data_IF_192534854188
#
_entry.id   IF_192534854188
#
_cell.length_a   1.000
_cell.length_b   1.000
_cell.length_c   1.000
_cell.angle_alpha   90.00
_cell.angle_beta   90.00
_cell.angle_gamma   90.00
#
_symmetry.space_group_name_H-M   'P 1'
#
loop_
_entity.id
_entity.type
_entity.pdbx_description
1 polymer ?
#
# COMPACT_ATOMS: atom_id res chain seq x y z
N UNK A 1 -15.31 -5.25 -7.42
CA UNK A 1 -13.99 -4.88 -6.42
C UNK A 1 -15.17 -4.24 -5.80
N UNK A 2 -14.79 -4.78 -4.14
CA UNK A 2 -15.39 -3.79 -3.48
C UNK A 2 -14.39 -2.43 -3.35
N UNK A 3 -15.30 -1.36 -3.26
CA UNK A 3 -14.42 -0.11 -2.83
C UNK A 3 -14.10 0.01 -1.28
N UNK A 4 -12.64 0.18 -0.93
CA UNK A 4 -11.47 0.24 -0.02
C UNK A 4 -12.43 1.58 0.21
N UNK A 5 -12.73 1.45 1.49
CA UNK A 5 -13.14 2.68 2.24
C UNK A 5 -12.36 2.59 3.74
N UNK A 6 -11.23 3.12 3.38
CA UNK A 6 -10.55 4.19 4.66
C UNK A 6 -11.13 5.07 5.24
N UNK A 7 -11.07 4.99 6.29
CA UNK A 7 -11.62 6.15 7.32
C UNK A 7 -10.47 7.27 6.94
N UNK A 8 -11.07 8.48 6.59
CA UNK A 8 -10.41 9.93 7.01
C UNK A 8 -10.63 10.18 8.12
N UNK A 9 -8.80 10.56 8.82
CA UNK A 9 -8.88 11.48 10.11
C UNK A 9 -7.84 12.69 9.97
N UNK A 10 -7.68 13.35 10.73
CA UNK A 10 -6.71 14.76 11.16
C UNK A 10 -5.53 14.14 11.61
N UNK A 11 -4.07 14.44 10.68
CA UNK A 11 -3.25 13.69 10.98
C UNK A 11 -2.81 12.15 10.06
N UNK A 12 -4.15 12.19 9.36
CA UNK A 12 -3.21 10.50 8.38
C UNK A 12 -2.88 10.60 7.64
N UNK A 13 -2.17 10.00 6.57
CA UNK A 13 -1.39 10.15 5.40
C UNK A 13 -2.59 10.58 4.29
N UNK A 14 -1.45 11.37 4.01
CA UNK A 14 -1.56 12.12 2.62
C UNK A 14 -2.39 11.14 1.47
N UNK A 15 -3.54 11.04 1.24
CA UNK A 15 -4.73 10.32 0.11
C UNK A 15 -3.59 9.84 -1.08
N UNK A 16 -2.54 10.69 -1.54
CA UNK A 16 -2.06 10.36 -2.83
C UNK A 16 -0.81 9.22 -2.70
N UNK A 17 -0.29 9.48 -1.50
CA UNK A 17 0.66 8.70 -1.34
C UNK A 17 0.24 6.92 -0.56
N UNK A 18 -1.08 7.27 -0.37
CA UNK A 18 -1.51 5.89 0.21
C UNK A 18 -1.97 5.26 -1.34
N UNK A 19 -2.95 5.61 -1.74
CA UNK A 19 -3.17 6.10 -3.38
C UNK A 19 -2.20 4.62 -4.14
N UNK A 20 -0.50 5.74 -4.03
CA UNK A 20 -0.37 4.81 -5.20
C UNK A 20 0.83 4.09 -4.33
N UNK A 21 1.14 4.23 -3.33
CA UNK A 21 1.73 2.37 -2.33
C UNK A 21 0.59 1.46 -2.67
N UNK A 22 -0.71 1.64 -2.53
CA UNK A 22 -1.48 0.62 -3.07
C UNK A 22 -1.26 -0.09 -3.94
N UNK A 23 -1.59 0.73 -4.69
CA UNK A 23 -1.97 0.36 -6.44
C UNK A 23 -0.44 0.15 -6.83
N UNK A 24 0.74 0.23 -6.00
CA UNK A 24 2.31 -0.53 -6.23
C UNK A 24 1.38 -1.72 -6.25
N UNK A 25 1.41 -2.26 -4.42
CA UNK A 25 1.27 -3.73 -4.44
C UNK A 25 0.13 -4.69 -5.22
N UNK A 26 -0.98 -3.93 -5.24
CA UNK A 26 -1.96 -4.55 -6.00
C UNK A 26 -1.31 -5.25 -7.51
N UNK A 27 -0.42 -3.61 -8.18
CA UNK A 27 0.01 -4.31 -9.57
C UNK A 27 0.73 -5.37 -9.69
N UNK A 28 1.96 -5.64 -7.94
CA UNK A 28 2.64 -6.49 -7.91
C UNK A 28 1.98 -7.81 -7.32
N UNK A 29 0.64 -8.11 -7.12
CA UNK A 29 -0.33 -9.08 -7.03
C UNK A 29 -0.54 -9.79 -8.32
N UNK A 30 -1.14 -8.68 -8.79
CA UNK A 30 -1.64 -9.08 -10.06
C UNK A 30 -0.35 -9.60 -11.08
N UNK A 31 0.34 -9.13 -10.91
CA UNK A 31 1.98 -9.62 -11.91
C UNK A 31 2.29 -11.49 -11.31
N UNK A 32 2.23 -10.98 -10.23
CA UNK A 32 2.34 -12.76 -9.74
C UNK A 32 1.10 -13.62 -10.17
N UNK A 33 -0.33 -12.95 -10.03
CA UNK A 33 -1.15 -14.19 -10.17
C UNK A 33 -1.54 -14.74 -12.14
N UNK A 34 -0.47 -13.67 -12.95
CA UNK A 34 -0.30 -13.88 -14.45
C UNK A 34 1.21 -14.69 -14.74
N UNK A 35 1.79 -15.23 -13.19
CA UNK A 35 3.15 -15.94 -13.82
C UNK A 35 4.19 -15.11 -14.04
N UNK A 36 4.15 -13.50 -14.54
CA UNK A 36 4.77 -13.14 -14.96
C UNK A 36 6.47 -12.48 -14.11
N UNK A 37 6.66 -12.53 -12.83
CA UNK A 37 7.53 -12.70 -11.84
C UNK A 37 8.77 -14.01 -12.14
N UNK A 38 9.50 -14.59 -11.68
CA UNK A 38 9.99 -15.16 -10.85
C UNK A 38 10.24 -14.57 -9.03
N UNK A 39 10.53 -15.17 -7.99
CA UNK A 39 10.21 -14.82 -6.49
C UNK A 39 11.41 -14.22 -6.30
N UNK A 40 12.69 -13.72 -6.54
CA UNK A 40 13.87 -13.00 -6.59
C UNK A 40 13.06 -11.49 -7.26
N UNK A 41 12.61 -11.38 -8.33
CA UNK A 41 11.90 -9.88 -9.40
C UNK A 41 10.90 -9.48 -7.91
N UNK A 42 9.74 -10.46 -7.60
CA UNK A 42 9.10 -10.17 -6.39
C UNK A 42 9.21 -9.23 -5.11
N UNK A 43 10.78 -10.45 -4.50
CA UNK A 43 11.25 -9.64 -3.43
C UNK A 43 11.36 -8.05 -4.07
N UNK A 44 12.69 -8.22 -4.93
CA UNK A 44 13.39 -6.78 -5.16
C UNK A 44 11.79 -5.83 -5.42
N UNK A 45 10.99 -5.68 -6.07
CA UNK A 45 9.71 -4.84 -6.02
C UNK A 45 9.10 -5.08 -4.89
N UNK A 46 9.23 -5.72 -3.65
CA UNK A 46 8.45 -5.68 -2.63
C UNK A 46 8.91 -4.80 -1.90
N UNK A 47 10.41 -4.89 -2.12
CA UNK A 47 11.10 -3.93 -0.85
C UNK A 47 11.50 -2.57 -1.33
N UNK A 48 10.76 -1.90 -3.21
CA UNK A 48 10.80 -0.92 -3.64
C UNK A 48 9.70 -0.52 -3.03
N UNK A 49 8.79 -1.14 -3.07
CA UNK A 49 7.52 -0.82 -2.72
C UNK A 49 7.43 -0.66 -1.04
N UNK A 50 8.01 -1.25 0.10
CA UNK A 50 7.87 -1.11 1.63
C UNK A 50 8.73 0.29 1.52
N UNK A 51 9.35 0.76 0.54
CA UNK A 51 10.13 2.00 0.69
C UNK A 51 9.45 2.83 0.28
N UNK A 52 8.38 3.03 -0.44
CA UNK A 52 7.89 4.18 -0.78
C UNK A 52 7.31 5.13 0.20
N UNK A 53 7.38 6.35 0.20
CA UNK A 53 7.16 7.17 1.57
C UNK A 53 5.86 7.40 1.87
N UNK A 54 5.08 7.50 2.49
CA UNK A 54 3.64 7.30 3.43
C UNK A 54 3.89 8.88 4.09
N UNK A 55 3.58 10.32 3.52
CA UNK A 55 3.69 11.41 4.19
C UNK A 55 2.38 11.77 4.84
N UNK A 56 2.36 12.08 5.90
CA UNK A 56 1.32 12.73 6.08
C UNK A 56 0.78 13.76 5.70
N UNK A 57 -0.65 13.99 5.68
CA UNK A 57 -1.31 15.22 4.93
C UNK A 57 -1.53 16.35 5.63
N UNK A 58 -0.73 17.60 5.00
CA UNK A 58 -0.37 18.89 5.39
C UNK A 58 -1.28 19.70 4.86
N UNK A 59 -1.88 20.43 5.77
CA UNK A 59 -2.77 21.73 5.38
C UNK A 59 -1.62 22.60 5.43
N UNK A 60 -1.96 24.10 4.91
CA UNK A 60 -1.20 25.32 5.23
C UNK A 60 -1.45 25.80 6.77
N UNK A 61 -1.52 25.18 7.31
CA UNK A 61 -1.54 26.01 8.79
C UNK A 61 -2.09 24.85 9.50
N UNK A 62 -2.42 23.47 9.63
CA UNK A 62 -2.46 22.84 10.55
C UNK A 62 -2.27 21.13 9.89
N UNK A 63 -2.05 20.06 10.67
CA UNK A 63 -2.09 18.68 10.17
C UNK A 63 -3.38 18.60 9.32
N UNK A 64 -3.48 18.07 7.59
CA UNK A 64 -4.49 18.31 6.62
C UNK A 64 -5.32 16.87 7.51
N UNK A 65 -6.21 16.69 6.50
CA UNK A 65 -6.81 15.47 6.64
C UNK A 65 -6.68 14.56 5.56
N UNK A 66 -6.48 13.03 5.98
CA UNK A 66 -5.63 11.96 5.20
C UNK A 66 -6.38 10.79 5.73
N UNK A 67 -5.79 9.52 5.01
CA UNK A 67 -6.65 8.29 5.45
C UNK A 67 -5.93 7.58 7.09
N UNK A 68 -6.50 7.03 7.70
CA UNK A 68 -6.51 6.69 8.86
C UNK A 68 -5.08 6.06 9.03
N UNK A 69 -4.25 6.28 10.01
CA UNK A 69 -2.86 5.56 10.10
C UNK A 69 -2.65 3.90 10.27
N UNK A 70 -4.10 3.71 11.31
CA UNK A 70 -4.23 2.34 11.86
C UNK A 70 -4.72 2.09 10.28
N UNK A 71 -5.93 2.41 9.98
CA UNK A 71 -6.42 1.69 8.54
C UNK A 71 -5.73 1.17 7.64
N UNK A 72 -4.81 2.22 7.18
CA UNK A 72 -4.03 2.07 6.36
C UNK A 72 -2.52 1.25 6.32
N UNK A 73 -2.10 1.22 7.45
CA UNK A 73 -0.93 0.29 7.86
C UNK A 73 -1.68 -1.54 8.03
N UNK A 74 -2.71 -1.46 8.54
CA UNK A 74 -3.10 -2.60 8.70
C UNK A 74 -4.18 -2.94 6.91
N UNK A 75 -4.12 -2.49 6.40
CA UNK A 75 -4.39 -2.56 5.14
C UNK A 75 -3.83 -3.27 4.23
N UNK A 76 -2.18 -2.25 3.83
CA UNK A 76 -0.94 -2.60 3.60
C UNK A 76 -0.22 -4.15 4.58
N UNK A 77 -0.64 -4.31 5.41
CA UNK A 77 -0.05 -5.75 5.75
C UNK A 77 -1.10 -6.80 5.63
N UNK A 78 -2.18 -6.61 5.22
CA UNK A 78 -2.81 -7.25 4.57
C UNK A 78 -2.92 -7.87 3.11
N UNK A 79 -2.12 -6.72 2.39
CA UNK A 79 -1.28 -6.91 0.65
C UNK A 79 -0.28 -7.68 1.06
N UNK A 80 0.40 -7.32 1.73
CA UNK A 80 1.63 -7.94 1.80
C UNK A 80 1.77 -9.54 2.51
N UNK A 81 0.82 -9.96 3.83
CA UNK A 81 0.33 -11.26 3.90
C UNK A 81 0.07 -11.64 2.52
N UNK A 82 -0.81 -11.32 1.60
CA UNK A 82 -1.64 -11.63 0.26
C UNK A 82 -0.01 -12.14 -0.46
N UNK A 83 0.84 -11.31 -0.79
CA UNK A 83 1.96 -11.57 -1.49
C UNK A 83 2.52 -12.94 -1.00
N UNK A 84 3.39 -12.75 0.68
CA UNK A 84 3.80 -13.60 0.45
C UNK A 84 3.70 -15.00 0.46
N UNK A 85 2.16 -15.39 0.86
CA UNK A 85 1.46 -16.37 0.41
C UNK A 85 1.48 -16.48 -1.08
N UNK A 86 1.20 -16.03 -1.85
CA UNK A 86 1.54 -16.14 -3.34
C UNK A 86 2.32 -16.85 -3.57
N UNK A 87 4.18 -16.16 -2.60
CA UNK A 87 5.51 -16.30 -2.99
C UNK A 87 5.65 -17.95 -2.68
N UNK A 88 5.05 -18.31 -1.51
CA UNK A 88 5.63 -19.62 -0.71
C UNK A 88 4.42 -21.03 -1.28
N UNK A 89 3.50 -20.32 -2.39
CA UNK A 89 2.94 -21.61 -3.13
C UNK A 89 3.20 -22.10 -4.42
#
# INVERSE_FOLDING_TARGET
MGEMVLRTEKGGYARNDVLAKVDAYNSLILALDEMKMSDAAVNAELEKIRNMPLNKAKGFIFAGSGFSVEDTDNYIKELEETIIRKIML
#
